data_IF_271499773709
#
_entry.id   IF_271499773709
#
_cell.length_a   1.000
_cell.length_b   1.000
_cell.length_c   1.000
_cell.angle_alpha   90.00
_cell.angle_beta   90.00
_cell.angle_gamma   90.00
#
_symmetry.space_group_name_H-M   'P 1'
#
loop_
_entity.id
_entity.type
_entity.pdbx_description
1 polymer ?
#
# COMPACT_ATOMS: atom_id res chain seq x y z
N UNK A 1 -10.84 -3.79 16.09
CA UNK A 1 -9.75 -2.96 15.24
C UNK A 1 -9.61 -4.03 14.54
N UNK A 2 -9.67 -3.45 13.38
CA UNK A 2 -8.74 -4.53 11.88
C UNK A 2 -7.67 -4.41 11.80
N UNK A 3 -7.38 -3.49 11.75
CA UNK A 3 -5.24 -3.60 11.50
C UNK A 3 -5.15 -2.38 12.30
N UNK A 4 -3.54 -3.38 13.30
CA UNK A 4 -3.53 -2.57 14.75
C UNK A 4 -2.27 -1.71 14.24
N UNK A 5 -2.21 -1.28 13.19
CA UNK A 5 -1.06 -0.29 12.56
C UNK A 5 -0.09 -0.81 11.23
N UNK A 6 1.01 -0.58 10.64
CA UNK A 6 1.73 -0.38 9.32
C UNK A 6 3.30 -0.41 10.05
N UNK A 7 3.74 -1.77 9.31
CA UNK A 7 5.30 -1.37 9.58
C UNK A 7 5.82 -1.73 8.23
N UNK A 8 6.78 -0.83 7.91
CA UNK A 8 7.78 -1.20 6.57
C UNK A 8 9.66 -1.71 7.27
N UNK A 9 9.98 -2.70 6.96
CA UNK A 9 11.22 -2.76 7.03
C UNK A 9 11.81 -3.00 5.69
N UNK A 10 13.14 -2.80 5.82
CA UNK A 10 14.12 -2.94 4.90
C UNK A 10 14.60 -4.81 4.82
N UNK A 11 15.12 -4.99 3.87
CA UNK A 11 15.30 -6.22 3.24
C UNK A 11 16.26 -6.92 4.32
N UNK A 12 17.11 -6.23 5.34
CA UNK A 12 17.62 -6.55 6.30
C UNK A 12 16.65 -6.75 7.49
N UNK A 13 15.48 -6.44 7.25
CA UNK A 13 14.44 -6.65 8.54
C UNK A 13 14.64 -5.39 9.68
N UNK A 14 15.08 -4.47 8.78
CA UNK A 14 15.44 -3.03 10.43
C UNK A 14 14.32 -2.53 9.82
N UNK A 15 13.45 -2.03 11.16
CA UNK A 15 12.55 -0.73 10.31
C UNK A 15 12.72 0.70 10.19
N UNK A 16 12.11 0.52 9.11
CA UNK A 16 12.22 2.17 8.04
C UNK A 16 11.55 2.67 8.89
N UNK A 17 10.04 2.30 9.01
CA UNK A 17 9.01 3.40 9.38
C UNK A 17 8.02 2.63 10.02
N UNK A 18 7.12 3.09 10.90
CA UNK A 18 5.97 2.48 11.23
C UNK A 18 4.63 3.66 11.88
N UNK A 19 3.37 3.64 12.06
CA UNK A 19 2.05 3.84 12.07
C UNK A 19 2.92 4.37 14.02
N UNK A 20 1.39 5.05 14.13
CA UNK A 20 1.43 5.48 15.84
C UNK A 20 0.91 4.40 16.87
N UNK A 21 0.57 3.28 16.30
CA UNK A 21 0.48 2.10 17.41
C UNK A 21 -0.41 2.37 18.94
N UNK A 22 -1.71 3.22 19.01
CA UNK A 22 -2.00 4.44 19.79
C UNK A 22 -2.58 3.80 21.24
N UNK A 23 -3.05 2.64 20.71
CA UNK A 23 -3.58 1.65 21.51
C UNK A 23 -2.81 0.53 22.23
N UNK A 24 -2.15 0.21 22.08
CA UNK A 24 -0.91 -0.75 22.29
C UNK A 24 0.54 -0.16 23.22
N UNK A 25 0.97 -1.54 23.75
CA UNK A 25 2.74 -1.19 24.23
C UNK A 25 3.53 -0.76 23.74
N UNK A 26 4.41 0.14 23.66
CA UNK A 26 5.55 0.45 22.58
C UNK A 26 6.61 -0.63 22.47
N UNK A 27 6.24 -1.94 23.08
CA UNK A 27 7.42 -2.65 22.29
C UNK A 27 6.56 -3.55 21.24
N UNK A 28 4.82 -3.25 21.03
CA UNK A 28 4.08 -4.34 20.60
C UNK A 28 4.50 -4.28 19.03
N UNK A 29 5.14 -3.63 18.10
CA UNK A 29 5.32 -3.55 16.95
C UNK A 29 7.08 -4.44 16.69
N UNK A 30 7.63 -4.13 17.82
CA UNK A 30 8.61 -5.16 18.13
C UNK A 30 8.49 -6.43 18.07
N UNK A 31 7.66 -6.85 18.68
CA UNK A 31 7.07 -8.22 18.83
C UNK A 31 7.07 -8.83 17.55
N UNK A 32 6.05 -8.03 16.39
CA UNK A 32 5.69 -8.53 15.17
C UNK A 32 6.98 -8.65 13.98
N UNK A 33 8.17 -7.43 14.44
CA UNK A 33 9.26 -7.10 13.71
C UNK A 33 9.91 -8.51 14.41
N UNK A 34 10.29 -9.09 15.29
CA UNK A 34 10.59 -9.92 15.67
C UNK A 34 10.53 -11.75 15.27
N UNK A 35 8.97 -11.45 15.38
CA UNK A 35 8.40 -12.51 14.70
C UNK A 35 8.73 -12.95 13.27
N UNK A 36 8.75 -12.02 12.27
CA UNK A 36 9.18 -12.23 11.27
C UNK A 36 10.57 -12.65 10.88
N UNK A 37 11.27 -11.41 11.45
CA UNK A 37 12.62 -11.61 11.39
C UNK A 37 13.37 -13.15 12.42
N UNK A 38 12.50 -13.94 12.83
CA UNK A 38 12.83 -15.08 13.53
C UNK A 38 12.09 -16.16 12.08
N UNK A 39 11.69 -16.24 11.66
CA UNK A 39 11.10 -17.16 10.71
C UNK A 39 12.06 -16.70 9.44
N UNK A 40 12.50 -15.63 9.07
CA UNK A 40 13.77 -15.57 7.82
C UNK A 40 14.69 -15.90 8.21
N UNK A 41 15.82 -15.93 9.69
CA UNK A 41 16.65 -16.67 9.51
C UNK A 41 16.63 -18.44 9.74
N UNK A 42 15.02 -18.70 9.77
CA UNK A 42 15.38 -20.33 10.23
C UNK A 42 14.72 -20.41 8.66
N UNK A 43 14.47 -19.67 7.20
CA UNK A 43 14.17 -20.45 6.61
C UNK A 43 15.27 -19.32 5.39
N UNK A 44 15.60 -20.43 4.08
CA UNK A 44 16.65 -19.68 3.45
C UNK A 44 15.49 -19.16 2.28
N UNK A 45 14.15 -19.53 2.01
CA UNK A 45 13.78 -18.72 1.09
C UNK A 45 12.27 -18.21 1.87
N UNK A 46 11.83 -17.14 1.70
CA UNK A 46 11.35 -16.19 1.87
C UNK A 46 9.78 -16.46 1.85
N UNK A 47 10.39 -16.98 0.16
CA UNK A 47 8.60 -17.66 0.18
C UNK A 47 7.82 -18.82 0.66
N UNK A 48 8.42 -19.29 1.66
CA UNK A 48 8.13 -20.29 2.60
C UNK A 48 7.09 -19.76 3.80
N UNK A 49 7.70 -18.59 4.11
CA UNK A 49 7.02 -18.43 5.28
C UNK A 49 5.59 -18.06 5.21
N UNK A 50 5.09 -18.30 6.18
CA UNK A 50 3.75 -18.31 6.21
C UNK A 50 2.85 -16.59 6.29
N UNK A 51 2.22 -16.25 5.29
CA UNK A 51 1.98 -14.83 5.44
C UNK A 51 1.53 -14.30 6.65
N UNK A 52 1.00 -15.29 7.24
CA UNK A 52 0.07 -14.95 8.60
C UNK A 52 0.76 -15.39 9.92
N UNK A 53 1.74 -14.96 10.74
CA UNK A 53 2.15 -15.20 11.60
C UNK A 53 1.66 -15.18 13.09
N UNK A 54 1.97 -15.95 14.13
CA UNK A 54 1.34 -15.74 15.45
C UNK A 54 2.61 -14.88 16.08
N UNK A 55 1.72 -14.49 16.74
CA UNK A 55 2.45 -13.38 17.84
C UNK A 55 1.77 -13.44 18.95
N UNK A 56 2.89 -14.38 19.79
CA UNK A 56 2.33 -14.24 21.09
C UNK A 56 2.02 -12.60 21.92
N UNK A 57 1.21 -12.78 23.30
CA UNK A 57 0.74 -11.15 23.60
C UNK A 57 2.30 -11.31 24.48
N UNK A 58 2.59 -10.10 24.54
CA UNK A 58 3.66 -9.77 25.97
C UNK A 58 3.80 -9.70 27.24
N UNK A 59 2.23 -9.62 27.50
CA UNK A 59 1.99 -9.70 28.89
C UNK A 59 0.88 -10.39 28.97
N UNK A 60 0.52 -11.08 30.25
CA UNK A 60 -0.75 -11.95 30.59
C UNK A 60 -1.69 -11.33 30.44
N UNK A 61 -2.24 -10.33 30.09
CA UNK A 61 -3.20 -9.07 29.93
C UNK A 61 -3.97 -9.02 28.85
N UNK A 62 -2.80 -9.12 27.76
CA UNK A 62 -2.86 -9.15 26.42
C UNK A 62 -3.14 -10.16 25.96
N UNK A 63 -3.93 -9.86 24.34
CA UNK A 63 -4.75 -11.05 23.70
C UNK A 63 -3.20 -11.29 22.49
N UNK A 64 -2.79 -12.30 21.91
CA UNK A 64 -2.31 -13.01 21.23
C UNK A 64 -2.81 -12.15 20.10
N UNK A 65 -1.78 -11.98 18.99
CA UNK A 65 -2.30 -11.76 17.38
C UNK A 65 -1.63 -11.92 16.10
N UNK A 66 -1.64 -11.16 15.03
CA UNK A 66 -1.58 -12.03 14.11
C UNK A 66 -0.91 -10.71 12.98
N UNK A 67 0.85 -11.23 12.86
CA UNK A 67 1.36 -10.55 11.90
C UNK A 67 1.25 -11.00 10.56
N UNK A 68 0.38 -10.04 9.73
CA UNK A 68 0.10 -10.22 8.11
C UNK A 68 1.58 -9.44 7.40
N UNK A 69 1.73 -10.10 6.34
CA UNK A 69 3.15 -9.26 5.91
C UNK A 69 3.31 -10.03 4.57
N UNK A 70 3.81 -8.84 3.49
CA UNK A 70 4.08 -9.00 2.35
C UNK A 70 5.28 -8.38 1.96
N UNK A 71 6.22 -9.38 1.40
CA UNK A 71 7.38 -8.39 0.91
C UNK A 71 7.07 -8.06 -0.99
N UNK A 72 8.13 -6.91 -0.82
CA UNK A 72 7.93 -6.25 -2.08
C UNK A 72 8.58 -5.60 -2.93
N UNK A 73 9.57 -5.81 -3.58
CA UNK A 73 10.94 -5.39 -3.85
C UNK A 73 11.69 -6.10 -2.66
N UNK A 74 12.70 -4.66 -2.16
CA UNK A 74 13.47 -4.78 -1.03
C UNK A 74 12.82 -3.95 0.53
N UNK A 75 11.68 -4.49 0.41
CA UNK A 75 11.04 -4.14 1.67
C UNK A 75 10.37 -5.27 2.06
N UNK A 76 9.52 -5.10 4.02
CA UNK A 76 8.50 -5.70 3.77
C UNK A 76 7.64 -5.08 4.93
N UNK A 77 6.41 -5.03 4.07
CA UNK A 77 5.07 -4.84 4.80
C UNK A 77 4.03 -5.37 5.56
N UNK A 78 4.26 -4.90 6.72
CA UNK A 78 3.39 -5.99 8.16
C UNK A 78 2.10 -5.52 8.74
N UNK A 79 1.55 -5.72 8.84
CA UNK A 79 0.27 -5.19 9.15
C UNK A 79 -0.68 -5.89 10.27
N UNK A 80 0.08 -5.90 11.56
CA UNK A 80 -0.29 -6.59 12.78
C UNK A 80 -1.95 -6.27 12.91
N UNK A 81 -2.79 -7.80 13.06
CA UNK A 81 -4.25 -7.25 13.69
C UNK A 81 -4.24 -8.20 14.82
N UNK A 82 -5.37 -8.06 15.50
CA UNK A 82 -5.57 -8.34 16.48
C UNK A 82 -7.29 -8.11 16.79
N UNK A 83 -7.52 -9.22 17.72
CA UNK A 83 -9.21 -9.85 17.83
C UNK A 83 -9.83 -10.65 16.87
N UNK A 84 -10.94 -10.74 16.25
CA UNK A 84 -11.35 -11.56 15.28
C UNK A 84 -12.30 -10.71 14.31
N UNK A 85 -11.05 -10.70 13.44
CA UNK A 85 -11.09 -10.07 12.24
C UNK A 85 -10.32 -11.10 10.98
N UNK A 86 -10.81 -10.98 10.11
CA UNK A 86 -10.27 -12.05 8.93
C UNK A 86 -9.15 -11.35 8.35
N UNK A 87 -7.85 -12.09 8.14
CA UNK A 87 -6.13 -11.32 8.04
C UNK A 87 -6.54 -11.06 6.09
N UNK A 88 -7.80 -11.39 5.74
CA UNK A 88 -7.59 -10.87 4.73
C UNK A 88 -7.96 -9.34 4.18
N UNK A 89 -8.48 -8.99 4.81
CA UNK A 89 -8.44 -6.99 5.18
C UNK A 89 -7.30 -6.07 5.04
N UNK A 90 -6.30 -7.05 6.07
CA UNK A 90 -4.60 -6.65 6.23
C UNK A 90 -4.14 -6.58 4.61
N UNK A 91 -4.24 -8.04 3.96
CA UNK A 91 -3.90 -8.21 2.73
C UNK A 91 -4.26 -7.28 1.68
N UNK A 92 -5.19 -7.21 1.46
CA UNK A 92 -6.67 -6.24 0.66
C UNK A 92 -5.80 -4.54 1.22
N UNK A 93 -5.33 -4.31 2.27
CA UNK A 93 -4.93 -2.93 2.99
C UNK A 93 -3.74 -2.66 2.16
N UNK A 94 -2.48 -3.90 2.61
CA UNK A 94 -1.06 -3.50 2.27
C UNK A 94 -1.24 -3.62 0.37
N UNK A 95 -1.90 -4.42 -0.38
CA UNK A 95 -1.89 -4.41 -1.95
C UNK A 95 -2.29 -2.94 -2.17
N UNK A 96 -3.51 -2.14 -1.42
CA UNK A 96 -3.56 -1.00 -1.75
C UNK A 96 -2.93 -0.13 -1.29
N UNK A 97 -2.03 -0.31 -0.37
CA UNK A 97 -1.04 1.05 -0.11
C UNK A 97 0.36 0.69 -0.66
N UNK A 98 0.34 -0.18 -1.27
CA UNK A 98 1.46 -0.42 -2.21
C UNK A 98 0.97 0.23 -3.51
N UNK A 99 0.01 0.45 -3.82
CA UNK A 99 -0.21 0.61 -5.24
C UNK A 99 -0.43 2.32 -5.23
N UNK A 100 -0.72 3.06 -3.83
CA UNK A 100 -0.88 4.53 -3.49
C UNK A 100 0.46 4.61 -3.41
N UNK A 101 1.85 4.14 -3.31
CA UNK A 101 2.64 4.15 -2.59
C UNK A 101 3.55 4.16 -4.17
N UNK A 102 3.15 3.52 -5.02
CA UNK A 102 3.59 3.16 -6.57
C UNK A 102 2.70 4.37 -7.13
N UNK A 103 1.78 4.79 -7.15
CA UNK A 103 0.90 6.31 -7.30
C UNK A 103 2.05 7.39 -7.24
N UNK A 104 2.57 7.62 -5.85
CA UNK A 104 3.25 8.83 -5.23
C UNK A 104 4.21 9.05 -5.44
N UNK A 105 5.20 7.78 -5.80
CA UNK A 105 6.43 8.14 -6.24
C UNK A 105 6.99 6.96 -7.27
N UNK A 106 6.40 6.78 -8.02
CA UNK A 106 6.27 5.92 -9.06
C UNK A 106 7.34 4.22 -8.52
N UNK A 107 7.94 4.12 -7.58
CA UNK A 107 8.66 2.86 -7.61
C UNK A 107 8.33 2.92 -6.04
N UNK A 108 8.42 1.49 -5.34
CA UNK A 108 8.56 1.16 -3.92
C UNK A 108 9.94 0.34 -3.39
N UNK A 109 10.75 1.28 -3.12
CA UNK A 109 11.58 0.15 -2.63
C UNK A 109 12.39 1.06 -1.03
N UNK A 110 13.21 0.62 -0.52
CA UNK A 110 13.45 0.91 0.63
C UNK A 110 14.16 2.31 1.05
N UNK A 111 15.06 2.96 -0.19
CA UNK A 111 15.47 3.82 -0.31
C UNK A 111 14.33 5.02 -0.63
N UNK A 112 13.69 4.96 -1.70
CA UNK A 112 12.40 5.77 -1.94
C UNK A 112 11.79 5.81 -0.74
N UNK A 113 11.33 5.25 0.28
CA UNK A 113 10.63 5.31 1.35
C UNK A 113 11.34 6.14 2.52
N UNK A 114 12.57 5.95 2.63
CA UNK A 114 13.53 7.04 3.34
C UNK A 114 13.66 8.12 2.79
N UNK A 115 13.37 8.30 1.79
CA UNK A 115 14.01 9.49 1.15
C UNK A 115 12.48 10.68 1.10
N UNK A 116 11.44 10.10 1.02
CA UNK A 116 10.21 10.42 1.04
C UNK A 116 9.30 9.83 2.59
N UNK A 117 10.10 9.79 3.65
CA UNK A 117 9.67 9.11 5.04
C UNK A 117 8.30 10.36 5.33
N UNK A 118 8.66 11.41 5.61
CA UNK A 118 7.68 12.84 6.20
C UNK A 118 5.90 12.74 5.28
N UNK A 119 6.19 12.07 3.94
CA UNK A 119 5.04 12.14 2.86
C UNK A 119 4.52 10.47 3.29
N UNK A 120 5.23 9.58 3.23
CA UNK A 120 4.57 8.02 3.96
C UNK A 120 4.02 8.02 5.17
N UNK A 121 4.54 9.07 6.03
CA UNK A 121 3.71 9.02 7.37
C UNK A 121 2.75 9.65 7.38
N UNK A 122 2.53 10.55 6.88
CA UNK A 122 1.18 11.26 6.44
C UNK A 122 0.23 10.27 5.36
N UNK A 123 0.35 9.53 4.50
CA UNK A 123 -0.02 8.45 4.00
C UNK A 123 -0.57 7.56 4.75
N UNK A 124 -0.14 7.26 6.18
CA UNK A 124 -0.14 6.16 7.12
C UNK A 124 -1.32 6.86 7.63
N UNK A 125 -1.56 8.02 8.42
CA UNK A 125 -2.43 8.27 8.95
C UNK A 125 -4.03 8.94 8.30
N UNK A 126 -3.78 8.92 7.17
CA UNK A 126 -4.97 9.09 6.16
C UNK A 126 -5.29 7.94 5.65
N UNK A 127 -4.87 6.71 5.54
CA UNK A 127 -5.13 5.14 4.63
C UNK A 127 -5.77 4.54 5.69
N UNK A 128 -5.38 4.87 7.30
CA UNK A 128 -5.41 3.81 8.13
C UNK A 128 -6.15 4.73 9.36
N UNK A 129 -7.05 4.94 10.10
CA UNK A 129 -7.72 5.65 11.15
C UNK A 129 -7.02 4.62 12.65
N UNK A 130 -6.90 5.44 13.56
CA UNK A 130 -6.90 5.27 14.35
C UNK A 130 -7.36 3.65 15.58
N UNK A 131 -8.51 3.34 15.12
CA UNK A 131 -9.39 2.55 15.37
C UNK A 131 -9.34 1.19 14.58
N UNK A 132 -8.13 1.24 13.44
CA UNK A 132 -7.68 0.11 12.81
C UNK A 132 -8.76 0.01 11.38
N UNK A 133 -9.57 1.29 11.04
CA UNK A 133 -9.91 1.08 9.99
C UNK A 133 -9.47 1.68 8.39
N UNK A 134 -9.62 0.79 7.26
CA UNK A 134 -8.96 1.64 5.98
C UNK A 134 -9.69 3.16 5.83
N UNK A 135 -8.87 4.14 5.26
CA UNK A 135 -10.35 5.14 5.96
C UNK A 135 -10.11 5.93 4.30
N UNK A 136 -8.84 6.74 3.16
CA UNK A 136 -9.05 7.30 2.31
C UNK A 136 -7.99 6.15 1.28
N UNK A 137 -8.84 5.53 0.92
CA UNK A 137 -7.74 4.63 0.28
C UNK A 137 -7.49 5.05 -1.11
N UNK A 138 -8.36 5.89 -2.03
CA UNK A 138 -8.05 6.12 -3.51
C UNK A 138 -6.95 7.39 -3.59
N UNK A 139 -6.04 7.31 -4.74
CA UNK A 139 -5.26 7.88 -4.96
C UNK A 139 -5.30 9.64 -5.19
N UNK A 140 -6.57 10.00 -5.85
CA UNK A 140 -6.73 11.15 -6.35
C UNK A 140 -7.52 11.60 -5.19
N UNK A 141 -8.26 11.04 -4.15
CA UNK A 141 -8.53 12.07 -2.97
C UNK A 141 -7.77 12.04 -1.83
N UNK A 142 -6.80 11.43 -1.84
CA UNK A 142 -5.08 11.35 -1.44
C UNK A 142 -4.66 12.60 -1.81
N UNK A 143 -3.96 13.08 -2.92
CA UNK A 143 -3.89 13.88 -3.01
C UNK A 143 -4.07 15.48 -3.09
N UNK A 144 -5.76 15.88 -2.64
CA UNK A 144 -5.89 16.87 -2.15
C UNK A 144 -5.45 17.14 -1.01
N UNK A 145 -5.37 16.20 -0.05
CA UNK A 145 -5.47 16.54 1.43
C UNK A 145 -3.11 15.74 1.50
N UNK A 146 -2.64 15.18 1.17
CA UNK A 146 -1.42 14.84 1.29
C UNK A 146 -0.90 14.87 -0.25
N UNK A 147 0.02 16.08 -0.49
CA UNK A 147 0.64 16.55 -1.86
C UNK A 147 2.05 15.59 -2.06
N UNK A 148 2.14 15.20 -3.34
CA UNK A 148 2.87 14.21 -3.84
C UNK A 148 4.08 15.34 -4.01
N UNK A 149 5.77 14.10 -4.15
CA UNK A 149 6.70 15.39 -3.97
C UNK A 149 7.06 16.11 -5.51
N UNK A 150 6.04 15.03 -6.74
CA UNK A 150 6.27 15.15 -7.97
C UNK A 150 5.71 16.62 -8.03
N UNK A 151 4.67 16.89 -7.67
CA UNK A 151 3.66 18.02 -7.59
C UNK A 151 4.03 19.23 -7.02
N UNK A 152 4.98 18.84 -5.80
CA UNK A 152 5.73 20.10 -5.30
C UNK A 152 6.44 20.49 -6.17
N UNK A 153 7.37 19.62 -6.64
CA UNK A 153 8.84 20.07 -7.83
C UNK A 153 7.98 20.69 -8.87
N UNK A 154 7.35 20.48 -9.51
CA UNK A 154 6.21 21.04 -10.41
C UNK A 154 6.02 22.78 -10.46
N UNK A 155 5.15 22.92 -9.08
CA UNK A 155 5.22 24.17 -8.49
C UNK A 155 6.19 24.73 -8.33
N UNK A 156 7.09 24.40 -7.39
CA UNK A 156 8.78 25.57 -7.38
C UNK A 156 9.02 25.43 -8.72
N UNK A 157 9.30 24.54 -9.90
CA UNK A 157 9.78 25.21 -10.71
C UNK A 157 8.76 26.00 -11.66
N UNK A 158 7.64 26.06 -11.21
CA UNK A 158 6.96 26.90 -12.47
C UNK A 158 7.13 28.29 -12.00
N UNK A 159 7.06 28.55 -10.18
CA UNK A 159 7.56 30.40 -9.52
C UNK A 159 8.59 30.51 -9.86
N UNK A 160 9.64 29.61 -10.49
CA UNK A 160 10.96 30.26 -10.88
C UNK A 160 11.05 30.73 -12.52
N UNK A 161 9.92 30.70 -12.75
CA UNK A 161 9.63 31.37 -14.91
C UNK A 161 9.40 32.49 -14.43
N UNK A 162 8.84 33.25 -15.70
CA UNK A 162 8.58 34.89 -16.12
C UNK A 162 7.58 34.38 -15.86
N UNK A 163 6.35 33.57 -16.34
CA UNK A 163 5.09 33.31 -16.55
C UNK A 163 4.08 33.08 -15.28
N UNK A 164 4.37 33.95 -14.30
CA UNK A 164 3.57 33.73 -12.63
C UNK A 164 1.93 33.88 -12.43
N UNK A 165 1.73 33.92 -14.21
CA UNK A 165 0.12 34.13 -14.13
C UNK A 165 -0.77 32.90 -14.71
N UNK A 166 -0.05 31.79 -14.76
CA UNK A 166 -1.44 30.57 -15.65
C UNK A 166 -1.07 29.59 -14.58
N UNK A 167 0.17 29.42 -13.62
CA UNK A 167 0.25 27.98 -12.83
C UNK A 167 -0.29 28.32 -11.57
N UNK A 168 -1.00 29.02 -10.96
CA UNK A 168 -1.05 29.65 -9.61
C UNK A 168 -2.68 29.89 -9.61
N UNK A 169 -3.48 29.42 -10.67
CA UNK A 169 -5.10 29.33 -10.71
C UNK A 169 -4.69 27.55 -10.15
N UNK A 170 -5.03 27.88 -8.99
CA UNK A 170 -5.35 26.48 -8.27
C UNK A 170 -7.27 26.40 -8.84
N UNK A 171 -7.19 25.22 -9.09
CA UNK A 171 -8.44 25.15 -10.36
C UNK A 171 -9.64 25.70 -9.56
N UNK A 172 -11.16 25.81 -9.52
CA UNK A 172 -11.64 25.51 -8.76
C UNK A 172 -11.94 24.11 -8.35
N UNK A 173 -11.76 24.16 -6.87
CA UNK A 173 -11.84 22.44 -6.34
C UNK A 173 -10.39 22.29 -6.18
N UNK A 174 -9.89 22.79 -5.26
CA UNK A 174 -8.33 22.40 -4.16
C UNK A 174 -8.75 22.39 -2.58
N UNK A 175 -9.92 21.95 -3.01
CA UNK A 175 -10.22 21.54 -1.08
C UNK A 175 -10.31 20.36 -1.05
N UNK A 176 -9.88 20.29 0.22
CA UNK A 176 -9.85 18.51 1.00
C UNK A 176 -10.99 17.76 0.58
N UNK A 177 -11.26 16.44 -0.76
CA UNK A 177 -12.19 15.92 -0.65
C UNK A 177 -12.72 16.91 -1.78
N UNK A 178 -12.49 17.15 -2.48
CA UNK A 178 -13.02 18.20 -3.67
C UNK A 178 -13.68 17.78 -4.84
N UNK A 179 -13.71 16.52 -4.85
CA UNK A 179 -14.66 15.69 -5.76
C UNK A 179 -15.43 14.46 -4.97
N UNK A 180 -17.02 14.19 -4.90
CA UNK A 180 -17.84 13.57 -4.48
C UNK A 180 -17.72 12.07 -5.03
N UNK A 181 -16.59 11.82 -5.75
CA UNK A 181 -16.36 10.38 -6.47
C UNK A 181 -14.66 9.97 -6.12
N UNK A 182 -14.45 9.24 -4.97
CA UNK A 182 -13.06 9.24 -4.66
C UNK A 182 -12.24 8.91 -5.51
N UNK A 183 -12.21 8.06 -6.57
CA UNK A 183 -11.74 7.50 -7.53
C UNK A 183 -11.44 8.60 -9.01
N UNK A 184 -11.90 9.95 -8.85
CA UNK A 184 -12.25 10.52 -9.84
C UNK A 184 -12.39 12.26 -9.97
N UNK A 185 -11.22 13.06 -9.98
CA UNK A 185 -11.21 14.25 -9.64
C UNK A 185 -12.55 15.01 -10.55
N UNK A 186 -12.11 16.17 -9.85
CA UNK A 186 -13.70 17.36 -10.50
C UNK A 186 -13.53 18.05 -11.51
N UNK A 187 -14.16 18.30 -12.45
CA UNK A 187 -13.95 19.42 -13.44
C UNK A 187 -12.55 18.72 -14.50
N UNK A 188 -12.14 17.92 -14.67
CA UNK A 188 -11.10 17.57 -15.81
C UNK A 188 -11.76 17.19 -17.19
N UNK A 189 -11.11 18.25 -18.26
CA UNK A 189 -11.32 18.37 -19.22
C UNK A 189 -10.46 17.97 -19.96
N UNK A 190 -10.53 17.09 -21.60
CA UNK A 190 -10.13 16.46 -22.81
C UNK A 190 -10.41 17.51 -23.59
N UNK A 191 -9.18 17.81 -24.52
CA UNK A 191 -8.83 18.25 -25.73
C UNK A 191 -10.09 17.60 -26.74
N UNK A 192 -9.67 15.86 -27.15
CA UNK A 192 -10.55 14.93 -27.25
C UNK A 192 -10.71 14.20 -26.11
N UNK A 193 -12.11 13.47 -26.16
CA UNK A 193 -12.74 12.13 -25.39
C UNK A 193 -12.59 11.35 -25.98
N UNK A 194 -11.54 10.33 -26.27
CA UNK A 194 -11.53 9.21 -26.04
C UNK A 194 -10.96 8.31 -24.97
N UNK A 195 -11.97 7.03 -25.34
CA UNK A 195 -11.91 6.00 -24.16
C UNK A 195 -10.80 4.89 -24.80
N UNK A 196 -9.91 4.36 -24.12
CA UNK A 196 -9.18 3.31 -24.85
C UNK A 196 -9.38 2.17 -23.63
N UNK A 197 -9.70 1.05 -24.61
CA UNK A 197 -10.10 -0.40 -23.63
C UNK A 197 -8.68 -1.47 -24.35
N UNK A 198 -7.64 -1.97 -23.68
CA UNK A 198 -7.14 -3.05 -24.12
C UNK A 198 -8.06 -4.52 -22.89
N UNK A 199 -8.01 -5.66 -23.87
CA UNK A 199 -8.40 -6.41 -23.56
C UNK A 199 -7.39 -7.72 -23.21
N UNK A 200 -6.96 -8.36 -22.34
CA UNK A 200 -5.90 -9.05 -22.14
C UNK A 200 -5.85 -10.27 -21.89
N UNK A 201 -6.06 -11.20 -22.62
CA UNK A 201 -6.69 -12.96 -21.98
C UNK A 201 -5.19 -13.69 -21.55
N UNK A 202 -5.56 -14.44 -20.64
CA UNK A 202 -4.37 -15.22 -20.39
C UNK A 202 -4.92 -16.79 -20.23
N UNK A 203 -4.50 -18.14 -21.15
CA UNK A 203 -4.63 -19.05 -21.32
C UNK A 203 -3.38 -19.76 -20.65
N UNK A 204 -3.72 -20.81 -19.60
CA UNK A 204 -3.33 -21.64 -18.32
C UNK A 204 -3.45 -22.92 -18.70
N UNK A 205 -2.45 -23.87 -19.05
CA UNK A 205 -2.84 -25.34 -19.67
C UNK A 205 -1.67 -25.90 -18.79
N UNK A 206 -2.04 -27.18 -18.55
CA UNK A 206 -1.07 -28.29 -18.25
C UNK A 206 -1.51 -29.64 -19.22
N UNK A 207 -0.21 -29.55 -20.05
CA UNK A 207 -0.62 -30.85 -20.43
C UNK A 207 0.35 -32.20 -20.35
N UNK A 208 -0.28 -33.33 -20.14
CA UNK A 208 0.65 -34.56 -19.52
C UNK A 208 1.93 -35.17 -20.50
N UNK A 209 2.51 -35.48 -20.85
CA UNK A 209 3.37 -36.19 -21.71
C UNK A 209 2.55 -37.38 -22.23
N UNK A 210 1.91 -38.08 -21.79
CA UNK A 210 1.35 -38.97 -22.70
C UNK A 210 -0.19 -38.42 -22.76
N UNK A 211 -0.68 -38.85 -24.29
CA UNK A 211 -1.99 -38.46 -24.84
C UNK A 211 -3.01 -39.31 -24.22
N UNK A 212 -4.15 -39.05 -24.38
CA UNK A 212 -4.70 -37.81 -24.63
C UNK A 212 -6.02 -38.01 -22.92
N UNK A 213 -5.57 -37.69 -21.82
CA UNK A 213 -6.75 -37.37 -21.04
C UNK A 213 -6.80 -36.10 -19.93
N UNK A 214 -7.14 -35.27 -20.77
CA UNK A 214 -7.72 -34.16 -19.78
C UNK A 214 -6.77 -33.24 -19.66
N UNK A 215 -6.22 -32.70 -20.57
CA UNK A 215 -5.46 -31.25 -20.44
C UNK A 215 -6.64 -29.99 -19.89
N UNK A 216 -5.79 -29.68 -18.95
CA UNK A 216 -6.55 -28.53 -17.80
C UNK A 216 -6.04 -27.49 -18.25
N UNK A 217 -6.85 -26.52 -18.67
CA UNK A 217 -6.43 -25.13 -19.35
C UNK A 217 -8.39 -24.59 -18.87
N UNK A 218 -7.60 -22.76 -17.82
CA UNK A 218 -8.09 -21.91 -17.67
C UNK A 218 -7.79 -21.31 -18.34
N UNK A 219 -8.68 -20.19 -18.95
CA UNK A 219 -8.85 -18.77 -19.20
C UNK A 219 -9.11 -17.92 -18.47
N UNK A 220 -8.28 -16.92 -17.90
CA UNK A 220 -8.59 -15.74 -17.46
C UNK A 220 -8.14 -14.40 -18.69
N UNK A 221 -9.19 -13.62 -18.43
CA UNK A 221 -9.57 -12.11 -18.76
C UNK A 221 -9.51 -11.23 -17.98
N UNK A 222 -8.79 -9.65 -18.63
CA UNK A 222 -9.26 -8.49 -17.19
C UNK A 222 -9.17 -7.28 -18.81
N UNK A 223 -10.18 -6.42 -18.26
CA UNK A 223 -10.20 -5.60 -19.45
C UNK A 223 -9.68 -4.27 -18.49
N UNK A 224 -8.52 -3.68 -19.27
CA UNK A 224 -7.29 -2.66 -19.00
C UNK A 224 -8.03 -1.40 -19.47
N UNK A 225 -7.67 -0.21 -18.78
CA UNK A 225 -8.24 1.56 -19.32
C UNK A 225 -7.62 2.08 -18.72
#
# INVERSE_FOLDING_TARGET
>A
MAIDGIIILDNTGRPIIQSGFRSKSPAYSLLHIDALNNELQKHSNPSRIDPVLYVPPFQSTDTASACCHVSHSDVYILCPVSGDVDPLVAFAFIQTFIDILREYFGSVSAEVIKENFDVVYQLFEETLDAGGHPLTTYSNALRDIVTPPSLLNKLLASVAGPNIHSTLNAAPGTGPFSSPIPWRKTGVRHVNNEIYFDMVEELRGIVNKCEPLCPSFCAWGVLEA
#
